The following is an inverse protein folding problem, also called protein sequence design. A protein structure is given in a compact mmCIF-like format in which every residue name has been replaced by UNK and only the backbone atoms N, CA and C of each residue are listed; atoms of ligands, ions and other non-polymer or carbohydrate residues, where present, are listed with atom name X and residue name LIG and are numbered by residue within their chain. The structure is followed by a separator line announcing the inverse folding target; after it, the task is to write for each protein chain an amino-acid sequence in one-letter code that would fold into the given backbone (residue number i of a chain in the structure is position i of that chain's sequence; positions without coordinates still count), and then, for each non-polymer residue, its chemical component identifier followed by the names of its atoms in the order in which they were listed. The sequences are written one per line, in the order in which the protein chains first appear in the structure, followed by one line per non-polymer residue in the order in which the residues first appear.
data_IF_751204067021
#
_entry.id   IF_751204067021
#
_cell.length_a   1.000
_cell.length_b   1.000
_cell.length_c   1.000
_cell.angle_alpha   90.00
_cell.angle_beta   90.00
_cell.angle_gamma   90.00
#
_symmetry.space_group_name_H-M   'P 1'
#
loop_
_entity.id
_entity.type
_entity.pdbx_description
1 polymer ?
#
# COMPACT_ATOMS: atom_id res chain seq x y z
N UNK A 1 8.27 0.62 23.61
CA UNK A 1 7.42 2.17 23.53
C UNK A 1 7.31 2.46 22.22
N UNK A 2 5.58 2.48 21.54
CA UNK A 2 5.47 2.52 20.70
C UNK A 2 5.08 3.68 19.67
N UNK A 3 6.18 3.82 18.84
CA UNK A 3 6.09 4.58 17.43
C UNK A 3 5.21 4.32 16.53
N UNK A 4 4.71 5.73 16.04
CA UNK A 4 3.46 5.56 14.47
C UNK A 4 4.68 5.56 13.74
N UNK A 5 5.43 4.49 12.81
CA UNK A 5 6.29 5.00 11.37
C UNK A 5 5.45 5.30 10.65
N UNK A 6 4.30 5.56 9.79
CA UNK A 6 3.95 6.25 9.09
C UNK A 6 3.59 7.78 9.22
N UNK A 7 3.95 8.27 10.80
CA UNK A 7 3.92 9.97 11.17
C UNK A 7 5.01 9.92 12.31
N UNK A 8 6.01 9.11 12.42
CA UNK A 8 6.95 9.52 13.21
C UNK A 8 8.40 8.64 12.73
N UNK A 9 9.25 8.78 12.80
CA UNK A 9 10.76 8.06 12.95
C UNK A 9 11.37 8.20 14.26
N UNK A 10 12.66 7.74 14.22
CA UNK A 10 13.48 7.32 15.32
C UNK A 10 14.44 8.21 14.78
N UNK A 11 15.39 9.00 15.96
CA UNK A 11 16.53 9.44 15.55
C UNK A 11 17.02 9.65 16.73
N UNK A 12 18.54 10.16 16.43
CA UNK A 12 19.49 10.22 17.73
C UNK A 12 19.77 11.10 18.07
N UNK A 13 19.53 11.98 18.97
CA UNK A 13 19.67 13.23 19.63
C UNK A 13 20.75 13.37 19.74
N UNK A 14 21.83 12.89 19.52
CA UNK A 14 23.31 13.66 19.57
C UNK A 14 24.31 12.40 18.55
N UNK A 15 25.72 12.40 18.38
CA UNK A 15 26.38 12.10 17.42
C UNK A 15 26.87 10.69 17.83
N UNK A 16 26.64 10.42 18.74
CA UNK A 16 26.84 8.88 19.64
C UNK A 16 25.86 7.85 19.45
N UNK A 17 26.16 6.85 19.32
CA UNK A 17 25.55 5.67 18.65
C UNK A 17 25.45 5.31 20.29
N UNK A 18 24.78 5.54 20.83
CA UNK A 18 24.02 5.15 22.40
C UNK A 18 22.55 4.92 21.78
N UNK A 19 21.73 3.75 22.71
CA UNK A 19 20.52 3.33 22.52
C UNK A 19 19.70 4.23 23.26
N UNK A 20 20.26 5.06 24.75
CA UNK A 20 19.40 5.50 25.29
C UNK A 20 19.06 6.82 24.82
N UNK A 21 20.10 7.50 23.40
CA UNK A 21 20.03 8.93 23.34
C UNK A 21 18.95 8.68 21.99
N UNK A 22 18.23 7.58 21.72
CA UNK A 22 17.23 7.35 20.31
C UNK A 22 16.22 8.31 20.87
N UNK A 23 15.62 9.42 20.32
CA UNK A 23 14.52 9.66 20.04
C UNK A 23 13.13 10.17 19.09
N UNK A 24 11.72 10.00 19.35
CA UNK A 24 10.81 9.69 18.59
C UNK A 24 10.38 10.97 18.21
N UNK A 25 10.57 11.21 16.93
CA UNK A 25 9.88 12.58 16.57
C UNK A 25 8.62 12.47 15.41
N UNK A 26 7.71 13.37 15.30
CA UNK A 26 6.44 12.98 14.67
C UNK A 26 7.14 13.46 13.12
N UNK A 27 6.68 13.53 11.44
CA UNK A 27 7.21 13.62 10.59
C UNK A 27 7.02 14.64 10.22
N UNK A 28 7.12 15.41 9.41
CA UNK A 28 7.31 17.22 8.95
C UNK A 28 5.91 16.55 8.01
N UNK A 29 5.02 17.89 7.33
CA UNK A 29 4.00 17.85 6.62
C UNK A 29 4.77 17.18 5.12
N UNK A 30 5.58 17.78 4.70
CA UNK A 30 6.34 17.36 3.74
C UNK A 30 7.04 15.49 3.65
N UNK A 31 7.45 15.21 4.80
CA UNK A 31 7.69 14.02 4.98
C UNK A 31 6.45 13.04 4.65
N UNK A 32 5.14 13.26 5.55
CA UNK A 32 3.87 12.70 5.41
C UNK A 32 3.59 12.40 4.06
N UNK A 33 3.61 13.85 3.35
CA UNK A 33 3.24 13.95 2.18
C UNK A 33 3.83 12.70 1.05
N UNK A 34 5.00 12.78 1.36
CA UNK A 34 6.25 11.68 0.28
C UNK A 34 5.56 10.47 0.95
N UNK A 35 5.72 10.02 1.96
CA UNK A 35 5.73 8.58 2.14
C UNK A 35 4.03 8.71 1.24
N UNK A 36 3.23 9.51 1.86
CA UNK A 36 1.46 8.94 1.24
C UNK A 36 1.77 8.58 0.13
N UNK A 37 2.76 9.60 -1.05
CA UNK A 37 3.25 9.32 -2.51
C UNK A 37 3.63 8.06 -2.90
N UNK A 38 4.54 8.05 -2.23
CA UNK A 38 5.32 6.42 -2.25
C UNK A 38 4.30 5.64 -1.95
N UNK A 39 3.33 5.14 -0.72
CA UNK A 39 2.90 4.48 -0.78
C UNK A 39 1.57 3.89 -1.55
N UNK A 40 1.34 5.18 -2.29
CA UNK A 40 0.33 5.11 -3.41
C UNK A 40 1.29 4.51 -4.69
N UNK A 41 2.05 4.82 -5.04
CA UNK A 41 2.58 4.36 -6.36
C UNK A 41 2.61 2.54 -5.91
N UNK A 42 3.47 2.04 -4.75
CA UNK A 42 3.26 0.85 -3.98
C UNK A 42 2.04 0.24 -4.42
N UNK A 43 0.74 0.64 -3.79
CA UNK A 43 -0.53 -0.17 -4.45
C UNK A 43 -1.04 0.08 -5.39
N UNK A 44 -0.49 1.13 -6.27
CA UNK A 44 -0.97 0.80 -7.71
C UNK A 44 0.41 -0.13 -8.55
N UNK A 45 1.33 -0.34 -7.78
CA UNK A 45 2.28 -1.94 -8.79
C UNK A 45 1.78 -2.75 -8.19
N UNK A 46 1.46 -2.73 -7.22
CA UNK A 46 0.76 -4.30 -7.02
C UNK A 46 -0.71 -4.72 -7.07
N UNK A 47 -1.57 -3.39 -7.43
CA UNK A 47 -2.64 -3.86 -8.59
C UNK A 47 -2.46 -4.27 -9.21
N UNK A 48 -1.32 -3.29 -10.24
CA UNK A 48 -1.00 -3.80 -11.33
C UNK A 48 -0.59 -5.15 -11.66
N UNK A 49 0.29 -5.78 -10.71
CA UNK A 49 0.94 -6.98 -10.42
C UNK A 49 -0.67 -8.29 -10.55
N UNK A 50 -1.32 -7.71 -9.60
CA UNK A 50 -2.43 -8.53 -9.45
C UNK A 50 -3.48 -8.56 -10.97
N UNK A 51 -3.31 -7.64 -11.50
CA UNK A 51 -4.14 -7.34 -12.89
C UNK A 51 -3.87 -8.55 -13.47
N UNK A 52 -2.19 -8.36 -13.94
CA UNK A 52 -1.82 -9.07 -14.88
C UNK A 52 -1.53 -10.65 -14.36
N UNK A 53 -1.46 -10.74 -13.24
CA UNK A 53 -1.81 -12.07 -12.51
C UNK A 53 -3.41 -12.76 -13.11
N UNK A 54 -4.30 -12.09 -13.24
CA UNK A 54 -5.49 -12.80 -13.61
C UNK A 54 -5.74 -12.12 -15.03
N UNK A 55 -5.66 -12.10 -15.38
CA UNK A 55 -5.58 -11.21 -17.33
C UNK A 55 -5.94 -12.34 -18.03
N UNK A 56 -5.27 -14.01 -17.81
CA UNK A 56 -6.27 -14.77 -18.66
C UNK A 56 -7.57 -15.12 -18.49
N UNK A 57 -7.77 -14.62 -17.05
CA UNK A 57 -9.58 -14.88 -16.93
C UNK A 57 -10.52 -14.43 -17.48
N UNK A 58 -9.96 -13.60 -18.33
CA UNK A 58 -10.65 -12.36 -19.58
C UNK A 58 -10.99 -13.04 -21.23
N UNK A 59 -10.12 -14.20 -21.26
CA UNK A 59 -9.81 -14.93 -22.25
C UNK A 59 -10.97 -15.53 -22.86
N UNK A 60 -11.41 -15.69 -24.07
CA UNK A 60 -13.01 -16.16 -24.78
C UNK A 60 -12.95 -17.54 -24.23
N UNK A 61 -11.84 -18.38 -24.14
CA UNK A 61 -11.65 -20.25 -23.32
C UNK A 61 -11.67 -20.09 -22.31
N UNK A 62 -11.86 -18.97 -21.11
CA UNK A 62 -11.43 -19.21 -19.75
C UNK A 62 -12.64 -20.24 -19.08
N UNK A 63 -12.37 -21.53 -18.79
CA UNK A 63 -13.47 -22.19 -18.17
C UNK A 63 -13.78 -21.67 -17.22
N UNK A 64 -13.49 -20.69 -16.21
CA UNK A 64 -13.74 -20.33 -15.14
C UNK A 64 -15.20 -19.16 -15.00
N UNK A 65 -15.18 -18.73 -13.69
CA UNK A 65 -16.71 -17.95 -13.53
C UNK A 65 -16.18 -16.57 -14.07
N UNK A 66 -15.96 -16.12 -15.40
CA UNK A 66 -15.67 -14.61 -16.22
C UNK A 66 -16.02 -13.62 -15.48
N UNK A 67 -17.27 -13.67 -15.09
CA UNK A 67 -17.93 -12.96 -14.74
C UNK A 67 -17.61 -12.48 -12.94
N UNK A 68 -17.37 -13.03 -11.90
CA UNK A 68 -16.72 -12.96 -10.98
C UNK A 68 -15.19 -12.26 -10.72
N UNK A 69 -14.65 -12.67 -12.02
CA UNK A 69 -13.39 -12.41 -12.46
C UNK A 69 -13.29 -10.69 -12.85
N UNK A 70 -14.28 -10.32 -13.65
CA UNK A 70 -14.04 -9.18 -14.15
C UNK A 70 -14.80 -8.09 -12.81
N UNK A 71 -15.47 -8.97 -12.01
CA UNK A 71 -16.13 -7.84 -10.67
C UNK A 71 -15.04 -7.81 -9.83
N UNK A 72 -13.67 -8.89 -9.71
CA UNK A 72 -12.83 -8.52 -8.58
C UNK A 72 -12.06 -7.68 -9.37
N UNK A 73 -11.52 -7.69 -11.04
CA UNK A 73 -10.91 -6.71 -11.37
C UNK A 73 -10.76 -4.98 -11.52
N UNK A 74 -12.58 -5.18 -11.87
CA UNK A 74 -13.04 -3.72 -11.61
C UNK A 74 -12.54 -3.19 -10.09
N UNK A 75 -12.79 -4.33 -9.16
CA UNK A 75 -12.48 -3.52 -7.63
C UNK A 75 -10.63 -3.04 -7.95
N UNK A 76 -9.88 -3.92 -8.52
CA UNK A 76 -8.42 -3.98 -8.17
C UNK A 76 -8.66 -2.37 -8.95
N UNK A 77 -8.86 -1.98 -10.29
CA UNK A 77 -9.03 -1.03 -10.76
C UNK A 77 -9.31 0.45 -9.89
N UNK A 78 -10.64 0.14 -9.66
CA UNK A 78 -11.05 1.21 -8.42
C UNK A 78 -10.26 1.54 -7.39
N UNK A 79 -9.77 0.45 -6.77
CA UNK A 79 -9.35 0.43 -5.50
C UNK A 79 -8.38 1.92 -4.80
N UNK A 80 -7.20 2.92 -6.03
CA UNK A 80 -6.81 4.08 -5.41
C UNK A 80 -7.51 4.73 -5.35
N UNK A 81 -8.79 4.77 -6.04
CA UNK A 81 -9.89 5.70 -5.75
C UNK A 81 -10.68 5.61 -4.26
N UNK A 82 -10.63 4.57 -4.33
CA UNK A 82 -11.05 4.06 -3.07
C UNK A 82 -10.44 3.92 -1.47
N UNK A 83 -9.43 3.92 -1.36
CA UNK A 83 -8.32 3.88 -0.63
C UNK A 83 -8.18 5.40 -0.01
N UNK A 84 -8.19 5.40 1.74
CA UNK A 84 -8.28 6.88 2.22
C UNK A 84 -6.52 6.83 2.34
N UNK A 85 -5.80 5.92 2.87
CA UNK A 85 -4.28 6.09 3.44
C UNK A 85 -3.69 4.85 2.47
N UNK A 86 -3.07 4.69 2.05
CA UNK A 86 -2.27 3.60 1.24
C UNK A 86 -1.19 3.25 1.78
N UNK A 87 -0.78 3.99 3.12
CA UNK A 87 0.63 3.33 3.73
C UNK A 87 0.19 2.72 4.95
N UNK A 88 -1.30 2.65 5.09
CA UNK A 88 -1.58 1.67 6.08
C UNK A 88 -2.61 0.55 5.72
N UNK A 89 -2.54 0.29 4.00
CA UNK A 89 -3.52 -0.35 3.34
C UNK A 89 -3.43 -1.74 3.14
N UNK A 90 -4.37 -2.75 3.63
CA UNK A 90 -4.14 -4.50 3.62
C UNK A 90 -5.14 -4.93 3.32
N UNK A 91 -6.29 -4.16 3.12
CA UNK A 91 -7.30 -5.02 2.75
C UNK A 91 -7.98 -5.16 1.42
N UNK A 92 -6.88 -6.32 0.84
CA UNK A 92 -7.06 -6.44 -0.88
C UNK A 92 -8.18 -7.47 -0.86
N UNK A 93 -9.16 -6.99 -1.70
CA UNK A 93 -10.22 -7.94 -2.23
C UNK A 93 -9.49 -9.63 -2.33
N UNK A 94 -10.87 -10.38 -1.96
CA UNK A 94 -10.41 -11.87 -2.43
C UNK A 94 -11.13 -11.91 -4.18
N UNK A 95 -10.25 -12.87 -4.18
CA UNK A 95 -10.28 -13.56 -5.30
C UNK A 95 -11.54 -14.34 -5.19
N UNK A 96 -11.85 -14.45 -6.54
CA UNK A 96 -13.19 -15.25 -6.61
C UNK A 96 -12.79 -16.95 -6.66
#
# INVERSE_FOLDING_TARGET
MNHNPLTQKVVYTNFTVDPTQLAVVDLTADEIEANKLRAMDKLRAERNARLVACDYTQLPDFAGDKQAWATYRQTLRDLPANVSDARIFDAWPNKP
#
